data_IF_857244531409
#
_entry.id   IF_857244531409
#
_cell.length_a   1.000
_cell.length_b   1.000
_cell.length_c   1.000
_cell.angle_alpha   90.00
_cell.angle_beta   90.00
_cell.angle_gamma   90.00
#
_symmetry.space_group_name_H-M   'P 1'
#
loop_
_entity.id
_entity.type
_entity.pdbx_description
1 polymer ?
#
# COMPACT_ATOMS: atom_id res chain seq x y z
N UNK A 1 2.52 -8.91 15.71
CA UNK A 1 1.58 -8.42 15.09
C UNK A 1 1.10 -7.34 15.99
N UNK A 2 1.65 -5.44 16.10
CA UNK A 2 0.96 -4.52 16.57
C UNK A 2 -0.63 -3.94 16.79
N UNK A 3 -0.96 -3.50 17.80
CA UNK A 3 -2.53 -3.02 18.32
C UNK A 3 -1.57 -1.74 18.68
N UNK A 4 -2.82 -0.82 18.20
CA UNK A 4 -3.14 0.52 19.16
C UNK A 4 -4.52 1.03 19.16
N UNK A 5 -4.74 2.17 20.06
CA UNK A 5 -5.60 2.44 19.41
C UNK A 5 -5.64 3.96 18.86
N UNK A 6 -6.34 4.49 18.04
CA UNK A 6 -6.21 5.79 17.18
C UNK A 6 -6.87 6.84 17.71
N UNK A 7 -6.24 7.64 18.69
CA UNK A 7 -6.65 8.62 19.24
C UNK A 7 -6.63 9.99 18.52
N UNK A 8 -6.23 10.08 17.28
CA UNK A 8 -6.75 11.27 16.11
C UNK A 8 -8.04 11.04 15.19
N UNK A 9 -8.96 12.24 15.38
CA UNK A 9 -10.00 12.29 14.63
C UNK A 9 -9.21 12.38 13.21
N UNK A 10 -10.73 11.79 12.30
CA UNK A 10 -10.59 11.69 11.22
C UNK A 10 -10.55 13.18 10.79
N UNK A 11 -9.31 13.42 9.73
CA UNK A 11 -9.58 14.18 8.57
C UNK A 11 -9.26 13.78 7.23
N UNK A 12 -10.40 14.43 6.17
CA UNK A 12 -9.86 13.83 4.74
C UNK A 12 -8.25 14.38 4.34
N UNK A 13 -7.30 13.22 4.12
CA UNK A 13 -5.95 13.50 3.44
C UNK A 13 -4.88 13.06 4.38
N UNK A 14 -5.54 12.59 5.89
CA UNK A 14 -4.51 12.02 6.99
C UNK A 14 -4.35 11.04 7.04
N UNK A 15 -5.23 10.02 6.50
CA UNK A 15 -5.27 8.31 6.90
C UNK A 15 -3.99 8.05 7.16
N UNK A 16 -2.53 8.83 6.12
CA UNK A 16 -1.22 8.02 6.59
C UNK A 16 -0.90 8.45 8.10
N UNK A 17 -1.49 9.66 8.94
CA UNK A 17 -1.09 9.93 10.01
C UNK A 17 -1.81 8.74 11.19
N UNK A 18 -2.38 8.53 11.21
CA UNK A 18 -3.57 7.10 11.93
C UNK A 18 -2.82 5.94 11.50
N UNK A 19 -2.31 5.63 10.50
CA UNK A 19 -1.77 4.23 10.21
C UNK A 19 -0.52 3.95 9.99
N UNK A 20 0.30 4.95 9.47
CA UNK A 20 1.84 4.67 9.21
C UNK A 20 2.38 4.91 10.51
N UNK A 21 2.27 5.27 11.97
CA UNK A 21 2.74 5.30 13.10
C UNK A 21 2.53 3.58 13.80
N UNK A 22 1.70 2.97 13.41
CA UNK A 22 1.54 1.36 13.77
C UNK A 22 2.21 0.35 12.84
N UNK A 23 1.87 1.34 11.56
CA UNK A 23 2.98 0.29 10.49
C UNK A 23 4.29 0.48 10.33
N UNK A 24 4.98 1.59 11.18
CA UNK A 24 6.33 1.91 11.54
C UNK A 24 6.75 1.24 12.74
N UNK A 25 6.02 1.26 14.05
CA UNK A 25 5.94 0.37 15.25
C UNK A 25 6.07 -0.90 14.50
N UNK A 26 5.41 -1.77 13.73
CA UNK A 26 5.31 -2.66 13.23
C UNK A 26 6.67 -3.43 12.67
N UNK A 27 6.51 -2.99 11.55
CA UNK A 27 8.31 -2.77 10.62
C UNK A 27 9.55 -2.27 11.63
N UNK A 28 9.67 -1.94 12.70
CA UNK A 28 10.75 -1.89 13.61
C UNK A 28 10.19 -2.89 14.82
N UNK A 29 9.52 -3.54 15.39
CA UNK A 29 9.47 -4.88 15.64
C UNK A 29 9.65 -6.31 14.80
N UNK A 30 9.72 -5.98 13.80
CA UNK A 30 10.70 -6.49 12.76
C UNK A 30 11.58 -6.62 13.06
N UNK A 31 12.63 -5.70 12.70
CA UNK A 31 14.01 -4.92 12.68
C UNK A 31 14.67 -5.61 13.95
N UNK A 32 14.04 -5.39 14.96
CA UNK A 32 14.66 -5.78 16.50
C UNK A 32 14.60 -7.61 16.34
N UNK A 33 13.97 -8.12 15.08
CA UNK A 33 14.28 -9.97 15.45
C UNK A 33 14.81 -10.17 14.52
N UNK A 34 15.88 -8.96 13.57
CA UNK A 34 16.55 -9.99 12.15
C UNK A 34 15.94 -10.02 11.01
N UNK A 35 14.44 -10.09 10.63
CA UNK A 35 14.27 -9.56 9.84
C UNK A 35 13.56 -8.34 8.75
N UNK A 36 14.58 -7.99 7.99
CA UNK A 36 14.38 -6.88 7.17
C UNK A 36 13.59 -7.10 5.61
N UNK A 37 13.12 -5.87 5.49
CA UNK A 37 12.19 -5.74 4.68
C UNK A 37 12.79 -5.23 3.12
N UNK A 38 13.13 -6.17 2.33
CA UNK A 38 13.66 -5.08 0.69
C UNK A 38 12.79 -4.54 0.35
N UNK A 39 11.49 -4.53 0.31
CA UNK A 39 10.37 -3.53 -0.54
C UNK A 39 9.66 -3.85 0.32
N UNK A 40 8.78 -2.49 0.85
CA UNK A 40 7.25 -2.70 1.53
C UNK A 40 6.66 -2.44 0.19
N UNK A 41 5.50 -3.53 0.95
CA UNK A 41 3.76 -2.95 -0.05
C UNK A 41 2.88 -2.86 0.98
N UNK A 42 2.39 -1.24 0.73
CA UNK A 42 1.35 -0.56 1.36
C UNK A 42 -0.24 -0.90 0.63
N UNK A 43 -1.23 -1.25 1.18
CA UNK A 43 -2.49 -0.92 0.75
C UNK A 43 -2.94 0.46 1.34
N UNK A 44 -2.15 1.05 0.15
CA UNK A 44 -3.10 2.64 -0.23
C UNK A 44 -2.05 3.04 -1.47
N UNK A 45 -2.23 4.84 -1.70
CA UNK A 45 -1.05 5.27 -2.19
C UNK A 45 0.39 5.85 -1.92
N UNK A 46 1.14 5.39 -3.24
CA UNK A 46 2.32 6.50 -3.01
C UNK A 46 2.44 7.59 -3.73
N UNK A 47 3.08 7.75 -4.50
CA UNK A 47 3.25 9.10 -5.39
C UNK A 47 1.99 10.06 -6.00
N UNK A 48 1.04 8.83 -6.69
CA UNK A 48 -0.60 9.26 -6.88
C UNK A 48 -1.04 9.84 -5.65
N UNK A 49 -1.20 11.05 -5.18
CA UNK A 49 -1.13 11.65 -4.17
C UNK A 49 -1.42 12.97 -4.37
N UNK A 50 -2.49 13.92 -4.26
CA UNK A 50 -2.41 15.58 -4.34
C UNK A 50 -1.23 15.90 -4.33
N UNK A 51 -0.60 15.83 -2.67
CA UNK A 51 0.68 16.04 -2.43
C UNK A 51 2.04 15.14 -2.79
N UNK A 52 1.89 14.35 -3.82
CA UNK A 52 2.54 13.19 -3.76
C UNK A 52 3.71 12.52 -3.26
N UNK A 53 2.98 12.65 -1.88
CA UNK A 53 3.11 11.86 -0.36
C UNK A 53 1.88 11.20 0.00
N UNK A 54 1.35 10.11 -0.46
CA UNK A 54 0.81 8.87 -0.19
C UNK A 54 1.57 8.15 0.83
N UNK A 55 0.89 7.48 1.51
CA UNK A 55 1.10 6.59 2.64
C UNK A 55 1.96 5.42 2.25
N UNK A 56 2.28 4.88 1.26
CA UNK A 56 3.32 3.99 1.01
C UNK A 56 4.66 5.32 0.91
N UNK A 57 4.40 6.27 -0.09
CA UNK A 57 5.68 7.03 0.46
C UNK A 57 6.00 8.02 1.74
N UNK A 58 5.27 8.36 2.18
CA UNK A 58 5.45 8.44 3.65
C UNK A 58 5.93 7.45 4.35
N UNK A 59 5.71 6.25 4.64
CA UNK A 59 6.50 5.67 5.42
C UNK A 59 7.53 4.76 4.29
N UNK A 60 7.91 4.63 3.48
CA UNK A 60 8.83 4.38 2.39
C UNK A 60 10.03 5.66 2.89
N UNK A 61 9.69 7.24 2.82
CA UNK A 61 10.78 8.06 2.83
C UNK A 61 10.93 7.83 4.88
N UNK A 62 10.44 7.68 5.62
CA UNK A 62 10.31 7.61 7.22
C UNK A 62 11.38 6.70 7.46
N UNK A 63 11.17 5.32 6.61
CA UNK A 63 11.89 4.06 7.30
C UNK A 63 13.59 4.52 6.43
N UNK A 64 13.62 4.85 5.33
CA UNK A 64 14.69 4.92 4.16
C UNK A 64 14.71 3.43 3.59
N UNK A 65 13.45 2.98 2.83
CA UNK A 65 13.09 1.64 2.64
C UNK A 65 12.22 1.71 0.98
N UNK A 66 12.92 1.26 -0.01
CA UNK A 66 11.74 0.83 -0.89
C UNK A 66 10.35 0.38 -0.50
N UNK A 67 9.49 1.01 -1.58
CA UNK A 67 8.33 1.03 -1.02
C UNK A 67 7.23 1.10 -2.20
N UNK A 68 6.30 0.70 -2.06
CA UNK A 68 4.82 0.37 -3.30
C UNK A 68 3.80 0.81 -2.53
N UNK A 69 2.82 1.64 -3.64
CA UNK A 69 1.55 1.76 -3.01
C UNK A 69 0.55 1.17 -3.70
N UNK A 70 -0.34 0.44 -3.19
CA UNK A 70 -1.06 -0.64 -3.81
C UNK A 70 -2.81 -0.22 -3.59
N UNK A 71 -3.64 0.14 -4.41
CA UNK A 71 -4.74 0.85 -4.54
C UNK A 71 -5.95 -0.05 -5.24
N UNK A 72 -7.18 0.14 -5.06
CA UNK A 72 -8.52 0.04 -5.87
C UNK A 72 -9.31 1.02 -6.46
N UNK A 73 -8.46 2.39 -5.77
CA UNK A 73 -9.47 3.12 -6.65
C UNK A 73 -8.16 4.34 -6.82
N UNK A 74 -8.64 5.25 -8.28
CA UNK A 74 -7.71 6.30 -7.75
C UNK A 74 -7.96 7.37 -7.62
N UNK A 75 -7.19 7.76 -6.47
CA UNK A 75 -6.70 9.28 -5.95
C UNK A 75 -6.56 10.38 -6.78
N UNK A 76 -5.49 10.41 -7.38
CA UNK A 76 -4.73 11.54 -8.17
C UNK A 76 -3.71 10.97 -9.62
N UNK A 77 -3.57 12.19 -10.01
CA UNK A 77 -3.11 11.54 -11.56
C UNK A 77 -3.60 11.07 -12.68
N UNK A 78 -3.10 11.16 -14.01
CA UNK A 78 -3.49 11.52 -15.42
C UNK A 78 -3.71 9.81 -15.70
N UNK A 79 -4.45 9.01 -16.09
CA UNK A 79 -4.73 7.81 -16.85
C UNK A 79 -4.09 7.58 -17.56
N UNK A 80 -3.62 7.61 -18.63
CA UNK A 80 -2.85 6.85 -20.27
C UNK A 80 -3.52 5.56 -20.37
N UNK A 81 -4.63 5.48 -20.89
CA UNK A 81 -5.30 4.20 -21.27
C UNK A 81 -4.10 3.03 -22.23
N UNK A 82 -3.14 2.26 -22.29
CA UNK A 82 -2.68 1.88 -23.59
C UNK A 82 -3.64 0.27 -24.05
N UNK A 83 -4.16 -0.36 -22.95
CA UNK A 83 -4.70 -1.70 -23.22
C UNK A 83 -5.92 -1.84 -22.42
N UNK A 84 -7.18 -2.63 -22.53
CA UNK A 84 -8.09 -2.38 -21.61
C UNK A 84 -7.89 -2.95 -20.42
N UNK A 85 -6.27 -3.78 -20.08
CA UNK A 85 -6.08 -4.17 -18.98
C UNK A 85 -5.02 -2.96 -18.28
N UNK A 86 -4.58 -2.53 -18.99
CA UNK A 86 -3.34 -1.40 -18.72
C UNK A 86 -3.60 -0.40 -19.55
N UNK A 87 -3.09 0.31 -17.97
CA UNK A 87 -2.67 2.26 -18.14
C UNK A 87 -1.45 2.43 -17.07
N UNK A 88 -0.97 3.83 -18.06
CA UNK A 88 -0.46 4.53 -17.10
C UNK A 88 -0.25 5.41 -16.33
N UNK A 89 -0.04 5.72 -14.80
CA UNK A 89 -0.67 6.85 -13.71
C UNK A 89 0.60 8.26 -14.32
N UNK A 90 0.08 9.04 -14.68
CA UNK A 90 0.93 10.25 -14.81
C UNK A 90 0.72 11.05 -13.76
N UNK A 91 1.57 11.92 -13.37
CA UNK A 91 2.04 13.42 -12.54
C UNK A 91 2.91 14.15 -13.27
N UNK A 92 2.66 15.30 -13.45
CA UNK A 92 3.63 16.30 -14.58
C UNK A 92 3.68 15.95 -15.21
N UNK A 93 3.36 15.03 -16.22
CA UNK A 93 3.99 14.24 -17.44
C UNK A 93 4.81 12.91 -17.13
N UNK A 94 5.00 12.17 -15.91
CA UNK A 94 6.30 11.21 -15.76
C UNK A 94 5.30 10.35 -15.24
N UNK A 95 5.64 8.84 -15.61
CA UNK A 95 5.11 7.71 -15.26
C UNK A 95 5.45 7.30 -13.79
N UNK A 96 4.20 7.18 -13.11
CA UNK A 96 4.52 7.27 -11.49
C UNK A 96 3.93 5.41 -10.57
N UNK A 97 3.23 5.21 -11.79
CA UNK A 97 2.66 4.04 -11.63
C UNK A 97 1.52 3.20 -12.34
N UNK A 98 0.84 2.30 -12.58
CA UNK A 98 -0.19 1.98 -13.38
C UNK A 98 -0.99 1.19 -12.99
N UNK A 99 -2.68 0.94 -13.86
CA UNK A 99 -3.62 0.08 -13.66
C UNK A 99 -3.25 -1.09 -14.51
N UNK A 100 -3.57 -2.02 -13.10
CA UNK A 100 -3.14 -3.47 -13.99
C UNK A 100 -4.89 -3.82 -13.97
N UNK A 101 -5.49 -4.94 -14.65
CA UNK A 101 -6.21 -5.47 -14.66
C UNK A 101 -7.82 -4.94 -15.17
N UNK A 102 -8.69 -5.26 -15.61
CA UNK A 102 -10.26 -4.83 -15.55
C UNK A 102 -11.32 -4.64 -15.02
N UNK A 103 -12.05 -3.15 -14.53
CA UNK A 103 -13.20 -3.25 -14.23
C UNK A 103 -13.51 -3.64 -12.92
N UNK A 104 -13.81 -4.00 -12.60
CA UNK A 104 -13.67 -4.29 -10.66
C UNK A 104 -13.04 -4.81 -10.17
N UNK A 105 -11.55 -5.72 -11.15
CA UNK A 105 -10.28 -6.13 -10.70
C UNK A 105 -9.06 -5.08 -10.76
N UNK A 106 -9.39 -3.64 -11.64
CA UNK A 106 -8.23 -2.95 -11.06
C UNK A 106 -7.69 -3.09 -10.28
N UNK A 107 -6.24 -2.38 -10.43
CA UNK A 107 -5.33 -1.99 -8.75
C UNK A 107 -4.34 -1.49 -9.95
N UNK A 108 -4.62 -0.29 -8.88
CA UNK A 108 -4.03 0.65 -8.84
C UNK A 108 -2.26 0.86 -8.04
N UNK A 109 -1.42 1.02 -9.20
CA UNK A 109 0.17 0.31 -8.26
C UNK A 109 1.23 1.69 -8.25
N UNK A 110 1.85 1.75 -7.39
CA UNK A 110 2.63 3.11 -7.43
C UNK A 110 4.21 3.12 -6.60
N UNK A 111 4.37 4.33 -7.50
CA UNK A 111 6.08 4.52 -6.85
C UNK A 111 5.74 4.74 -5.17
N UNK A 112 6.18 4.29 -4.41
CA UNK A 112 6.38 4.86 -2.73
C UNK A 112 7.53 5.66 -2.94
N UNK A 113 8.70 5.03 -2.57
CA UNK A 113 9.84 6.04 -2.47
C UNK A 113 11.37 4.77 -2.67
N UNK A 114 12.14 4.89 -2.94
CA UNK A 114 13.35 4.94 -3.81
C UNK A 114 13.14 2.86 -4.70
N UNK A 115 12.07 3.40 -5.54
CA UNK A 115 11.60 2.40 -6.60
C UNK A 115 11.23 3.13 -7.85
N UNK A 116 11.49 2.64 -8.81
CA UNK A 116 11.36 2.73 -10.22
C UNK A 116 9.68 2.29 -10.86
N UNK A 117 9.43 2.80 -11.32
CA UNK A 117 7.80 2.59 -12.09
C UNK A 117 7.84 1.06 -12.45
N UNK A 118 9.00 1.02 -13.51
CA UNK A 118 8.82 -0.27 -14.20
C UNK A 118 9.06 -1.70 -12.86
N UNK A 119 10.06 -1.42 -11.96
CA UNK A 119 10.07 -2.27 -10.92
C UNK A 119 8.88 -2.79 -10.10
N UNK A 120 8.29 -1.78 -10.19
CA UNK A 120 6.59 -1.72 -9.28
C UNK A 120 5.94 -2.68 -10.37
N UNK A 121 5.57 -2.38 -11.15
CA UNK A 121 5.03 -3.19 -12.07
C UNK A 121 5.60 -4.93 -12.43
N UNK A 122 6.59 -5.19 -12.23
CA UNK A 122 7.34 -5.96 -12.13
C UNK A 122 6.98 -6.92 -10.93
N UNK A 123 7.61 -6.72 -9.62
CA UNK A 123 7.18 -6.73 -8.30
C UNK A 123 5.95 -7.41 -8.27
N UNK A 124 4.76 -6.22 -7.94
CA UNK A 124 3.18 -6.93 -8.54
C UNK A 124 2.96 -7.60 -8.86
N UNK A 125 3.60 -8.29 -10.11
CA UNK A 125 2.88 -9.21 -11.06
C UNK A 125 3.30 -10.41 -10.80
N UNK A 126 4.62 -10.39 -10.12
CA UNK A 126 5.28 -11.86 -9.95
C UNK A 126 4.72 -12.09 -8.46
N UNK A 127 4.09 -10.66 -7.65
CA UNK A 127 3.10 -11.20 -6.32
C UNK A 127 1.37 -11.59 -6.40
N UNK A 128 1.15 -11.59 -7.76
CA UNK A 128 -0.33 -11.66 -8.15
C UNK A 128 -0.31 -13.04 -8.51
N UNK A 129 -1.57 -13.53 -8.22
CA UNK A 129 -2.03 -15.47 -8.35
C UNK A 129 -3.63 -14.64 -9.04
N UNK A 130 -4.39 -15.72 -9.91
CA UNK A 130 -5.26 -15.45 -10.44
C UNK A 130 -6.19 -15.25 -9.66
N UNK A 131 -6.29 -16.64 -8.42
CA UNK A 131 -7.30 -16.36 -7.38
C UNK A 131 -7.45 -15.66 -6.44
N UNK A 132 -6.98 -14.56 -6.35
CA UNK A 132 -6.13 -13.38 -5.77
C UNK A 132 -6.59 -12.13 -5.93
N UNK A 133 -7.50 -11.04 -4.95
CA UNK A 133 -7.83 -9.63 -5.10
C UNK A 133 -6.36 -9.29 -5.02
N UNK A 134 -5.93 -9.09 -4.09
CA UNK A 134 -4.37 -8.53 -3.91
C UNK A 134 -2.83 -9.03 -4.03
N UNK A 135 -1.80 -8.80 -4.09
CA UNK A 135 -0.58 -9.15 -4.20
C UNK A 135 -0.51 -10.04 -3.00
N UNK A 136 0.04 -11.06 -2.87
CA UNK A 136 0.23 -12.28 -1.73
C UNK A 136 0.60 -11.27 -0.58
N UNK A 137 1.72 -10.33 -0.41
CA UNK A 137 2.24 -9.45 1.08
C UNK A 137 0.72 -9.00 1.70
N UNK A 138 -0.12 -8.36 0.47
CA UNK A 138 -1.07 -7.58 1.19
C UNK A 138 -2.32 -8.48 1.66
N UNK A 139 -2.81 -9.68 0.74
CA UNK A 139 -3.80 -9.90 1.03
C UNK A 139 -3.32 -10.62 2.19
N UNK A 140 -2.17 -11.31 2.48
CA UNK A 140 -1.47 -11.94 3.96
C UNK A 140 -1.92 -10.85 5.18
N UNK A 141 -1.38 -9.70 4.70
CA UNK A 141 -1.40 -8.78 6.22
C UNK A 141 -3.31 -8.10 6.37
N UNK A 142 -3.77 -8.55 5.23
CA UNK A 142 -5.25 -8.00 5.60
C UNK A 142 -5.76 -9.38 5.76
N UNK A 143 -5.67 -10.33 5.40
CA UNK A 143 -6.35 -11.67 6.22
C UNK A 143 -5.84 -11.88 7.85
N UNK A 144 -4.64 -11.53 8.02
CA UNK A 144 -4.14 -12.03 9.20
C UNK A 144 -4.98 -10.67 9.96
N UNK A 145 -4.54 -9.16 9.84
CA UNK A 145 -5.63 -7.96 10.08
C UNK A 145 -7.11 -8.45 10.58
N UNK A 146 -7.84 -8.82 9.88
CA UNK A 146 -9.05 -9.40 9.86
C UNK A 146 -9.33 -10.23 10.74
N UNK A 147 -8.44 -11.19 11.09
CA UNK A 147 -8.44 -12.37 11.99
C UNK A 147 -8.08 -12.41 13.28
N UNK A 148 -7.57 -11.31 13.54
CA UNK A 148 -6.93 -10.94 15.40
C UNK A 148 -8.17 -9.45 15.34
N UNK A 149 -8.35 -8.97 14.56
CA UNK A 149 -9.85 -8.11 14.63
C UNK A 149 -10.81 -8.54 15.48
N UNK A 150 -11.48 -9.84 14.92
CA UNK A 150 -12.65 -10.80 15.13
C UNK A 150 -12.29 -10.86 16.42
N UNK A 151 -11.02 -11.84 16.34
CA UNK A 151 -10.59 -12.17 18.04
C UNK A 151 -10.72 -11.46 18.97
N UNK A 152 -10.02 -10.47 18.79
CA UNK A 152 -10.61 -9.26 20.07
C UNK A 152 -11.55 -8.18 20.24
N UNK A 153 -12.50 -8.52 19.05
CA UNK A 153 -14.13 -8.48 19.49
C UNK A 153 -14.64 -9.40 20.25
N UNK A 154 -14.15 -10.66 19.93
CA UNK A 154 -14.96 -11.61 21.03
C UNK A 154 -14.23 -11.91 22.63
N UNK A 155 -13.15 -11.25 23.00
CA UNK A 155 -12.18 -11.38 23.82
C UNK A 155 -13.15 -10.15 24.89
N UNK A 156 -14.36 -9.23 24.76
CA UNK A 156 -14.82 -8.66 25.24
C UNK A 156 -15.91 -8.77 25.63
N UNK A 157 -16.56 -9.80 26.45
CA UNK A 157 -17.75 -10.49 26.91
C UNK A 157 -17.86 -11.42 27.50
N UNK A 158 -16.76 -11.04 28.78
CA UNK A 158 -16.57 -12.04 29.81
C UNK A 158 -16.43 -11.32 31.03
#
# INVERSE_FOLDING_TARGET
IVRARVDIPYIPGLLAFREAPLMIAALKALWSKGVYVDVLMVNGHGLPHPRKMGIASHIGVALDIPSIGVARKRLYGTIRRIREDFAEILIDNKVVGYVVGKGRRELYISVGHKIEPVQVLKLVKEMMRPTLRYPLPIHYADSISKRVARCARHGHSG
#
